data_IF_110640946110
#
_entry.id   IF_110640946110
#
_cell.length_a   1.000
_cell.length_b   1.000
_cell.length_c   1.000
_cell.angle_alpha   90.00
_cell.angle_beta   90.00
_cell.angle_gamma   90.00
#
_symmetry.space_group_name_H-M   'P 1'
#
loop_
_entity.id
_entity.type
_entity.pdbx_description
1 polymer ?
#
# COMPACT_ATOMS: atom_id res chain seq x y z
N UNK A 1 -1.79 -41.74 27.36
CA UNK A 1 -2.31 -40.96 26.11
C UNK A 1 -1.81 -39.39 26.72
N UNK A 2 -1.13 -38.94 25.52
CA UNK A 2 -0.42 -38.02 25.52
C UNK A 2 -1.58 -37.11 24.88
N UNK A 3 -1.28 -35.75 25.78
CA UNK A 3 -2.45 -34.70 25.63
C UNK A 3 -2.12 -33.72 24.19
N UNK A 4 -3.38 -33.89 23.43
CA UNK A 4 -3.03 -33.13 22.41
C UNK A 4 -2.80 -31.60 22.88
N UNK A 5 -1.31 -31.21 22.76
CA UNK A 5 -1.71 -29.42 22.87
C UNK A 5 -2.09 -29.34 21.71
N UNK A 6 -3.18 -27.86 22.13
CA UNK A 6 -4.21 -27.40 21.16
C UNK A 6 -3.14 -26.43 20.41
N UNK A 7 -3.06 -27.08 19.07
CA UNK A 7 -2.16 -26.04 18.22
C UNK A 7 -2.93 -24.42 18.55
N UNK A 8 -2.11 -23.31 19.21
CA UNK A 8 -2.44 -22.08 19.20
C UNK A 8 -3.18 -21.27 17.61
N UNK A 9 -3.90 -21.30 17.33
CA UNK A 9 -3.99 -20.66 16.08
C UNK A 9 -3.38 -19.38 16.05
N UNK A 10 -1.93 -19.07 15.46
CA UNK A 10 -1.92 -17.68 15.02
C UNK A 10 -2.53 -16.88 14.94
N UNK A 11 -2.88 -15.53 15.89
CA UNK A 11 -3.91 -14.80 15.38
C UNK A 11 -3.86 -13.79 14.05
N UNK A 12 -2.69 -13.85 13.78
CA UNK A 12 -2.61 -12.95 11.96
C UNK A 12 -2.72 -14.30 11.37
N UNK A 13 -3.68 -14.53 10.84
CA UNK A 13 -4.43 -15.14 9.42
C UNK A 13 -3.61 -14.35 8.75
N UNK A 14 -2.44 -14.95 7.80
CA UNK A 14 -1.58 -13.92 6.39
C UNK A 14 -3.03 -13.27 5.61
N UNK A 15 -3.01 -12.03 5.71
CA UNK A 15 -3.25 -11.41 4.18
C UNK A 15 -2.83 -12.51 3.36
N UNK A 16 -3.76 -13.48 2.76
CA UNK A 16 -3.50 -14.07 1.64
C UNK A 16 -2.90 -13.56 0.27
N UNK A 17 -3.37 -11.76 0.12
CA UNK A 17 -3.11 -11.06 -1.41
C UNK A 17 -2.24 -9.63 -0.22
N UNK A 18 -1.78 -9.12 -0.35
CA UNK A 18 -1.07 -7.67 -0.50
C UNK A 18 -2.87 -7.27 -0.32
N UNK A 19 -3.16 -6.14 0.64
CA UNK A 19 -4.50 -4.96 0.17
C UNK A 19 -4.46 -4.32 -0.84
N UNK A 20 -5.32 -3.76 -1.49
CA UNK A 20 -5.57 -2.96 -2.08
C UNK A 20 -6.76 -1.87 -1.82
N UNK A 21 -6.62 -0.54 -2.44
CA UNK A 21 -7.48 0.02 -2.51
C UNK A 21 -7.22 1.42 -2.51
N UNK A 22 -8.19 2.49 -1.91
CA UNK A 22 -7.92 3.95 -2.42
C UNK A 22 -7.01 4.54 -0.73
N UNK A 23 -6.17 5.33 -1.02
CA UNK A 23 -5.97 6.40 0.51
C UNK A 23 -6.03 8.08 -0.51
N UNK A 24 -6.68 9.01 0.19
CA UNK A 24 -6.66 10.54 0.58
C UNK A 24 -5.30 11.55 0.15
N UNK A 25 -3.82 10.95 0.58
CA UNK A 25 -2.52 11.62 0.53
C UNK A 25 -2.88 12.28 -0.62
N UNK A 26 -2.31 11.65 -1.56
CA UNK A 26 -1.82 12.38 -3.07
C UNK A 26 -3.29 13.28 -3.67
N UNK A 27 -4.59 13.10 -3.32
CA UNK A 27 -5.78 14.00 -3.63
C UNK A 27 -5.57 14.81 -2.63
N UNK A 28 -5.74 14.91 -1.59
CA UNK A 28 -6.37 15.90 -1.00
C UNK A 28 -5.46 16.39 0.38
N UNK A 29 -4.07 15.35 0.78
CA UNK A 29 -3.50 15.61 1.71
C UNK A 29 -3.68 15.81 3.18
N UNK A 30 -3.97 16.80 3.87
CA UNK A 30 -4.54 16.52 5.58
C UNK A 30 -6.07 16.88 5.39
N UNK A 31 -6.40 17.24 4.27
CA UNK A 31 -7.89 18.18 3.83
C UNK A 31 -8.84 17.21 3.38
N UNK A 32 -9.28 15.88 3.41
CA UNK A 32 -10.07 15.65 2.80
C UNK A 32 -11.46 15.33 3.65
N UNK A 33 -12.43 15.23 3.07
CA UNK A 33 -14.01 15.42 3.50
C UNK A 33 -14.90 14.13 3.58
N UNK A 34 -15.77 13.87 4.54
CA UNK A 34 -16.56 12.73 4.00
C UNK A 34 -16.94 12.50 3.14
N UNK A 35 -18.05 13.78 2.50
CA UNK A 35 -18.16 13.53 1.56
C UNK A 35 -16.82 12.76 -0.12
N UNK A 36 -15.93 13.30 -0.10
CA UNK A 36 -14.93 12.98 -0.90
C UNK A 36 -14.32 11.39 -0.40
N UNK A 37 -14.82 10.94 0.45
CA UNK A 37 -13.99 9.75 1.06
C UNK A 37 -15.21 8.79 0.62
N UNK A 38 -16.80 9.26 0.67
CA UNK A 38 -18.16 8.56 0.29
C UNK A 38 -18.04 8.60 -0.88
N UNK A 39 -17.63 9.30 -1.99
CA UNK A 39 -17.27 9.57 -3.32
C UNK A 39 -16.41 8.56 -3.90
N UNK A 40 -15.36 8.41 -3.37
CA UNK A 40 -14.49 7.69 -4.00
C UNK A 40 -14.57 5.96 -3.26
N UNK A 41 -15.55 5.93 -1.88
CA UNK A 41 -15.40 4.48 -1.79
C UNK A 41 -16.65 4.03 -2.71
N UNK A 42 -17.98 4.85 -3.31
CA UNK A 42 -18.81 4.51 -3.83
C UNK A 42 -18.51 4.20 -5.29
N UNK A 43 -17.13 4.89 -6.18
CA UNK A 43 -16.71 4.53 -7.04
C UNK A 43 -15.89 3.02 -7.26
N UNK A 44 -15.67 2.88 -5.69
CA UNK A 44 -14.54 1.36 -5.63
C UNK A 44 -15.71 0.51 -5.96
N UNK A 45 -16.87 0.43 -5.11
CA UNK A 45 -18.28 -0.67 -5.29
C UNK A 45 -18.80 -0.17 -6.29
N UNK A 46 -18.89 0.75 -7.24
CA UNK A 46 -20.50 0.95 -8.23
C UNK A 46 -19.84 0.71 -9.89
N UNK A 47 -18.40 1.59 -9.74
CA UNK A 47 -18.04 1.99 -11.23
C UNK A 47 -17.94 1.14 -11.83
N UNK A 48 -18.52 1.18 -13.45
CA UNK A 48 -18.09 -0.01 -14.33
C UNK A 48 -18.79 -1.63 -13.88
N UNK A 49 -20.56 -1.03 -13.18
CA UNK A 49 -20.83 -2.46 -12.33
C UNK A 49 -19.96 -2.93 -11.15
N UNK A 50 -18.97 -1.76 -10.33
CA UNK A 50 -18.09 -2.77 -9.63
C UNK A 50 -16.65 -3.72 -10.04
N UNK A 51 -16.53 -3.25 -11.10
CA UNK A 51 -15.09 -3.81 -12.02
C UNK A 51 -13.86 -3.83 -10.65
N UNK A 52 -13.83 -2.91 -9.83
CA UNK A 52 -12.76 -2.20 -9.25
C UNK A 52 -13.13 -3.63 -7.81
N UNK A 53 -13.98 -3.39 -7.13
CA UNK A 53 -13.89 -3.68 -6.13
C UNK A 53 -14.71 -5.24 -6.36
N UNK A 54 -14.85 -5.65 -7.57
CA UNK A 54 -14.57 -7.07 -7.69
C UNK A 54 -13.06 -7.94 -8.20
N UNK A 55 -12.23 -6.79 -8.83
CA UNK A 55 -11.39 -6.74 -8.59
C UNK A 55 -10.22 -7.00 -7.36
N UNK A 56 -10.71 -6.93 -6.34
CA UNK A 56 -10.22 -6.88 -4.84
C UNK A 56 -9.90 -5.37 -4.39
N UNK A 57 -10.36 -4.19 -5.01
CA UNK A 57 -9.89 -3.10 -4.80
C UNK A 57 -11.00 -2.52 -3.45
N UNK A 58 -10.69 -3.02 -2.18
CA UNK A 58 -11.72 -3.14 -0.85
C UNK A 58 -11.54 -2.18 -0.06
N UNK A 59 -10.26 -1.12 -0.17
CA UNK A 59 -9.93 -0.95 1.65
C UNK A 59 -10.02 0.60 1.01
N UNK A 60 -10.81 1.26 2.06
CA UNK A 60 -10.57 3.00 1.87
C UNK A 60 -10.05 3.66 2.85
N UNK A 61 -8.71 4.81 2.97
CA UNK A 61 -7.89 5.13 3.59
C UNK A 61 -8.30 6.36 4.04
N UNK A 62 -8.96 7.09 5.36
CA UNK A 62 -8.16 8.32 5.58
C UNK A 62 -7.07 8.91 6.29
N UNK A 63 -6.64 9.17 5.34
CA UNK A 63 -5.20 9.78 5.90
C UNK A 63 -4.99 10.75 6.91
N UNK A 64 -3.50 11.25 7.32
CA UNK A 64 -3.45 11.99 8.18
C UNK A 64 -3.96 13.23 8.51
N UNK A 65 -4.29 13.88 9.70
CA UNK A 65 -4.54 14.50 10.01
C UNK A 65 -6.10 15.31 9.78
N UNK A 66 -7.18 14.07 10.19
CA UNK A 66 -8.27 14.14 10.17
C UNK A 66 -8.96 14.77 11.17
N UNK A 67 -8.30 14.74 12.26
CA UNK A 67 -8.06 15.22 13.56
C UNK A 67 -7.78 17.01 13.86
N UNK A 68 -7.48 17.67 12.71
CA UNK A 68 -6.93 19.10 12.68
C UNK A 68 -7.92 19.78 12.01
N UNK A 69 -8.52 20.82 12.58
CA UNK A 69 -9.75 21.76 12.36
C UNK A 69 -9.19 22.61 11.17
N UNK A 70 -7.76 22.86 11.44
CA UNK A 70 -7.04 24.09 10.32
C UNK A 70 -6.30 23.60 9.15
N UNK A 71 -6.55 22.01 9.34
CA UNK A 71 -5.67 21.83 8.25
C UNK A 71 -5.88 22.69 6.78
N UNK A 72 -4.96 22.40 5.91
CA UNK A 72 -4.77 23.34 4.59
C UNK A 72 -3.85 22.46 3.37
N UNK A 73 -4.06 23.17 1.85
CA UNK A 73 -2.96 22.37 1.51
C UNK A 73 -1.54 22.76 1.92
N UNK A 74 -1.00 21.80 0.94
CA UNK A 74 0.48 22.24 1.55
C UNK A 74 1.47 22.02 1.92
N UNK A 75 0.53 20.80 2.99
CA UNK A 75 1.53 20.26 4.31
C UNK A 75 0.85 20.30 5.73
N UNK A 76 1.75 20.63 7.08
CA UNK A 76 1.30 20.71 8.35
C UNK A 76 1.67 22.11 8.05
N UNK A 77 0.52 22.46 9.25
CA UNK A 77 0.27 23.52 10.42
C UNK A 77 1.31 23.74 11.20
N UNK A 78 2.63 24.34 11.49
CA UNK A 78 3.33 24.34 12.81
C UNK A 78 2.32 25.35 14.07
N UNK A 79 2.59 23.71 15.04
CA UNK A 79 1.90 23.78 16.52
C UNK A 79 0.19 24.05 16.12
N UNK A 80 0.21 22.79 15.30
CA UNK A 80 -1.82 22.91 15.01
C UNK A 80 -2.71 22.26 16.44
N UNK A 81 -3.57 23.29 16.01
CA UNK A 81 -4.48 22.30 17.08
C UNK A 81 -5.15 21.21 16.36
N UNK A 82 -4.94 20.13 17.80
CA UNK A 82 -5.66 18.62 17.27
C UNK A 82 -6.73 18.69 18.24
N UNK A 83 -8.06 18.19 17.77
CA UNK A 83 -9.13 17.40 18.68
C UNK A 83 -8.88 16.70 19.05
N UNK A 84 -9.25 16.57 20.28
CA UNK A 84 -9.06 15.16 21.12
C UNK A 84 -10.81 15.15 21.90
N UNK A 85 -11.18 14.15 22.39
CA UNK A 85 -12.27 14.07 23.77
C UNK A 85 -11.48 14.18 25.25
N UNK A 86 -12.44 14.11 26.20
CA UNK A 86 -12.10 14.27 27.43
C UNK A 86 -10.88 13.10 27.87
N UNK A 87 -10.51 11.75 26.86
CA UNK A 87 -9.88 10.81 27.22
C UNK A 87 -8.74 11.20 26.81
N UNK A 88 -8.22 12.37 25.66
CA UNK A 88 -6.82 12.67 24.76
C UNK A 88 -6.62 12.17 23.64
N UNK A 89 -8.15 11.07 23.35
CA UNK A 89 -8.25 10.53 22.09
C UNK A 89 -8.38 11.14 21.20
N UNK A 90 -7.68 11.23 20.07
CA UNK A 90 -8.42 12.46 18.75
C UNK A 90 -9.15 11.92 18.35
N UNK A 91 -9.95 13.06 17.46
CA UNK A 91 -11.22 12.88 16.92
C UNK A 91 -11.63 14.09 15.80
N UNK A 92 -12.26 13.37 15.00
CA UNK A 92 -12.39 13.53 13.63
C UNK A 92 -13.05 14.85 13.30
N UNK A 93 -13.09 15.71 12.98
CA UNK A 93 -13.19 17.41 12.58
C UNK A 93 -14.54 17.56 12.17
N UNK A 94 -15.71 17.78 13.12
CA UNK A 94 -17.14 18.04 12.91
C UNK A 94 -17.01 18.13 11.12
N UNK A 95 -16.91 19.96 10.85
CA UNK A 95 -17.05 20.60 9.75
C UNK A 95 -16.16 20.26 8.66
N UNK A 96 -15.29 18.37 8.35
CA UNK A 96 -15.31 17.93 7.53
C UNK A 96 -15.85 16.52 7.34
N UNK A 97 -16.24 16.12 8.73
CA UNK A 97 -17.07 15.03 9.22
C UNK A 97 -17.98 15.23 9.39
N UNK A 98 -19.20 15.65 9.09
CA UNK A 98 -20.16 15.92 10.10
C UNK A 98 -20.97 14.94 10.36
N UNK A 99 -20.70 13.54 10.29
CA UNK A 99 -21.35 12.01 10.95
C UNK A 99 -20.91 12.12 12.01
N UNK A 100 -19.39 12.34 12.54
CA UNK A 100 -18.83 12.37 13.55
C UNK A 100 -19.47 13.31 14.82
N UNK A 101 -20.50 14.53 14.30
CA UNK A 101 -20.91 15.18 15.70
C UNK A 101 -21.48 14.11 16.86
N UNK A 102 -21.78 15.11 17.79
CA UNK A 102 -22.31 14.19 19.15
C UNK A 102 -21.13 13.11 19.62
N UNK A 103 -20.14 13.05 19.06
CA UNK A 103 -18.78 12.32 19.46
C UNK A 103 -19.03 10.45 19.04
N UNK A 104 -19.60 10.58 17.76
CA UNK A 104 -19.98 9.28 16.98
C UNK A 104 -18.24 9.05 16.52
N UNK A 105 -17.54 9.78 16.39
CA UNK A 105 -16.24 9.79 15.50
C UNK A 105 -16.64 9.49 14.39
N UNK A 106 -15.46 8.49 13.66
CA UNK A 106 -15.87 7.56 12.82
C UNK A 106 -16.86 6.75 11.96
N UNK A 107 -17.59 6.04 13.30
CA UNK A 107 -18.16 4.88 13.44
C UNK A 107 -19.38 4.99 12.76
N UNK A 108 -20.00 6.62 11.90
CA UNK A 108 -21.08 6.71 10.80
C UNK A 108 -20.19 5.80 9.58
N UNK A 109 -19.06 7.17 9.32
CA UNK A 109 -18.49 7.18 7.88
C UNK A 109 -17.62 5.22 7.97
N UNK A 110 -17.79 4.70 8.51
CA UNK A 110 -16.90 3.17 8.45
C UNK A 110 -18.25 2.36 8.26
N UNK A 111 -19.46 2.41 9.02
CA UNK A 111 -20.53 2.14 8.38
C UNK A 111 -20.87 1.92 6.77
N UNK A 112 -21.03 3.23 6.73
CA UNK A 112 -21.32 3.51 5.37
C UNK A 112 -20.06 3.10 4.24
N UNK A 113 -19.02 2.82 4.63
CA UNK A 113 -18.03 2.11 3.41
C UNK A 113 -18.59 0.84 3.79
N UNK A 114 -18.61 -0.05 5.31
CA UNK A 114 -19.07 -1.39 5.08
C UNK A 114 -20.25 -1.97 4.33
N UNK A 115 -21.43 -1.04 4.30
CA UNK A 115 -22.68 -0.96 3.70
C UNK A 115 -22.63 -0.93 2.22
N UNK A 116 -21.11 -0.65 1.59
CA UNK A 116 -20.69 -0.89 -0.22
C UNK A 116 -20.05 -2.14 -0.02
N UNK A 117 -19.63 -2.74 1.60
CA UNK A 117 -18.98 -3.79 1.01
C UNK A 117 -17.52 -3.97 1.37
N UNK A 118 -17.23 -3.02 1.26
CA UNK A 118 -15.58 -1.97 1.12
C UNK A 118 -15.22 -2.24 3.29
N UNK A 119 -13.47 -1.76 2.88
CA UNK A 119 -12.94 -1.62 4.33
C UNK A 119 -13.03 -0.35 4.78
N UNK A 120 -12.77 -0.14 6.11
CA UNK A 120 -12.38 1.65 6.30
C UNK A 120 -10.96 1.52 7.60
N UNK A 121 -10.25 2.69 6.57
CA UNK A 121 -9.12 2.38 6.98
C UNK A 121 -8.88 3.94 7.54
N UNK A 122 -7.77 4.46 9.02
CA UNK A 122 -7.33 5.43 9.30
C UNK A 122 -5.96 5.62 9.50
N UNK A 123 -5.38 6.87 9.04
CA UNK A 123 -4.25 6.81 9.32
C UNK A 123 -3.88 7.45 11.48
N UNK A 124 -2.76 7.40 11.73
CA UNK A 124 -2.53 7.78 12.88
C UNK A 124 -0.97 8.33 12.88
N UNK A 125 -0.59 9.32 13.73
CA UNK A 125 0.89 9.49 13.86
C UNK A 125 1.46 8.40 15.45
N UNK A 126 2.73 8.18 15.39
CA UNK A 126 3.14 7.83 16.43
C UNK A 126 3.36 8.59 17.82
N UNK A 127 2.80 7.68 18.46
CA UNK A 127 2.36 7.96 20.24
C UNK A 127 1.23 8.89 20.28
N UNK A 128 1.69 10.50 21.12
CA UNK A 128 0.15 10.96 21.73
C UNK A 128 0.33 12.21 21.89
N UNK A 129 -0.46 12.95 21.22
CA UNK A 129 -0.69 14.12 20.87
C UNK A 129 -0.45 15.41 21.98
N UNK A 130 0.55 16.38 21.82
CA UNK A 130 1.39 17.18 22.40
C UNK A 130 0.36 18.12 23.20
N UNK A 131 -0.84 17.75 22.60
CA UNK A 131 -1.77 18.93 23.40
C UNK A 131 -2.59 18.27 24.40
N UNK A 132 -2.64 16.94 24.45
CA UNK A 132 -3.21 16.43 25.62
C UNK A 132 -1.98 15.79 26.25
N UNK A 133 -0.89 16.31 26.01
CA UNK A 133 0.16 15.93 27.34
C UNK A 133 0.00 16.95 28.14
N UNK A 134 0.43 18.31 27.16
CA UNK A 134 -0.21 19.39 27.36
C UNK A 134 -1.41 20.20 28.99
N UNK A 135 -2.20 19.35 28.33
CA UNK A 135 -3.59 18.85 29.32
C UNK A 135 -3.49 17.95 30.55
N UNK A 136 -2.56 17.56 30.44
CA UNK A 136 -2.13 16.66 31.43
C UNK A 136 -3.31 15.65 32.48
N UNK A 137 -3.71 14.89 31.09
CA UNK A 137 -5.33 13.89 31.57
C UNK A 137 -4.77 12.96 31.88
N UNK A 138 -6.32 12.21 32.52
CA UNK A 138 -5.95 11.10 32.96
C UNK A 138 -5.97 9.44 32.07
N UNK A 139 -4.79 8.94 32.37
CA UNK A 139 -4.60 7.64 31.18
C UNK A 139 -5.79 6.76 31.59
N UNK A 140 -6.63 6.17 31.15
CA UNK A 140 -7.45 5.58 31.07
C UNK A 140 -7.30 3.99 32.15
N UNK A 141 -8.17 3.79 33.16
CA UNK A 141 -7.63 2.69 34.33
C UNK A 141 -6.46 2.89 34.63
N UNK A 142 -5.48 3.54 34.82
CA UNK A 142 -4.24 3.65 35.67
C UNK A 142 -4.35 5.12 36.49
N UNK A 143 -3.48 4.92 37.70
CA UNK A 143 -2.72 6.68 38.33
C UNK A 143 -2.48 7.51 37.31
N UNK A 144 -1.69 7.37 36.63
CA UNK A 144 -1.16 8.08 35.67
C UNK A 144 -1.35 8.68 34.89
N UNK A 145 -0.81 10.14 34.12
CA UNK A 145 -1.22 11.45 33.52
C UNK A 145 -1.11 11.18 32.14
N UNK A 146 -1.29 12.43 31.37
CA UNK A 146 -0.51 11.31 29.48
C UNK A 146 0.88 12.46 30.04
N UNK A 147 1.27 13.42 30.62
CA UNK A 147 2.82 14.19 31.01
C UNK A 147 3.50 13.20 31.50
N UNK A 148 3.24 11.81 32.22
CA UNK A 148 3.85 11.10 33.14
C UNK A 148 4.85 10.09 31.88
N UNK A 149 3.64 9.60 30.92
CA UNK A 149 3.93 8.51 29.71
C UNK A 149 4.71 9.28 28.65
N UNK A 150 4.68 10.15 28.38
CA UNK A 150 4.99 11.53 27.06
C UNK A 150 6.43 11.53 27.50
N UNK A 151 7.34 11.15 26.10
CA UNK A 151 8.74 11.08 25.92
C UNK A 151 8.87 12.75 25.10
N UNK A 152 9.22 13.46 25.82
CA UNK A 152 8.63 15.07 25.13
C UNK A 152 10.13 14.99 24.40
N UNK A 153 11.09 14.34 24.29
CA UNK A 153 12.29 14.10 23.34
C UNK A 153 12.19 13.09 22.40
N UNK A 154 11.72 12.29 22.25
CA UNK A 154 11.00 11.66 21.13
C UNK A 154 9.98 12.16 19.92
N UNK A 155 10.27 13.32 18.83
CA UNK A 155 9.70 13.70 18.47
C UNK A 155 9.60 13.46 16.72
N UNK A 156 8.54 13.78 15.97
CA UNK A 156 8.18 13.58 14.50
C UNK A 156 9.40 14.81 13.87
N UNK A 157 10.11 14.59 12.54
CA UNK A 157 11.34 15.63 11.89
C UNK A 157 9.75 16.49 11.25
N UNK A 158 9.21 15.65 10.85
CA UNK A 158 8.09 16.31 9.62
C UNK A 158 6.82 16.87 10.30
N UNK A 159 6.52 16.75 11.54
CA UNK A 159 5.13 16.90 11.78
C UNK A 159 5.15 17.06 13.46
N UNK A 160 4.07 17.85 13.79
CA UNK A 160 4.15 18.75 15.06
C UNK A 160 3.10 18.24 16.11
N UNK A 161 2.39 17.04 15.62
CA UNK A 161 1.18 17.05 15.99
C UNK A 161 1.75 15.61 17.61
N UNK A 162 2.86 15.29 17.86
CA UNK A 162 2.77 14.06 18.98
C UNK A 162 3.87 13.92 19.38
N UNK A 163 3.74 13.75 20.55
CA UNK A 163 5.61 13.00 21.05
C UNK A 163 5.74 11.52 21.26
N UNK A 164 6.67 10.85 21.27
CA UNK A 164 6.66 9.39 21.49
C UNK A 164 6.37 9.28 23.07
N UNK A 165 5.99 7.87 22.93
CA UNK A 165 5.33 7.51 24.34
C UNK A 165 7.11 6.93 24.90
N UNK A 166 6.69 6.66 26.50
CA UNK A 166 7.48 6.32 27.28
C UNK A 166 7.16 4.84 27.38
N UNK A 167 7.91 4.20 26.26
CA UNK A 167 7.41 2.29 26.65
C UNK A 167 7.79 1.82 27.80
N UNK A 168 8.66 1.94 28.78
CA UNK A 168 9.23 1.94 30.12
C UNK A 168 8.06 1.76 30.87
N UNK A 169 7.15 2.87 30.96
CA UNK A 169 6.36 3.64 31.99
C UNK A 169 5.20 2.70 31.83
N UNK A 170 4.93 2.42 32.99
CA UNK A 170 3.55 1.32 33.15
C UNK A 170 2.07 2.02 32.54
N UNK A 171 2.16 3.10 32.45
CA UNK A 171 1.04 3.67 31.98
C UNK A 171 0.91 3.86 30.66
N UNK A 172 2.00 3.70 29.73
CA UNK A 172 2.34 4.04 28.34
C UNK A 172 1.31 3.16 27.03
N UNK A 173 1.62 1.64 27.82
CA UNK A 173 0.58 0.80 26.92
C UNK A 173 -0.46 0.43 26.93
N UNK A 174 -0.96 0.65 28.47
CA UNK A 174 -2.66 1.61 28.89
C UNK A 174 -3.39 2.48 28.06
N UNK A 175 -2.74 3.39 28.31
CA UNK A 175 -2.81 4.45 26.77
C UNK A 175 -2.86 4.01 25.47
N UNK A 176 -2.08 3.15 25.18
CA UNK A 176 -2.04 3.08 23.44
C UNK A 176 -3.29 1.86 23.48
N UNK A 177 -3.44 0.97 24.46
CA UNK A 177 -4.50 -0.28 24.39
C UNK A 177 -5.77 0.85 24.01
N UNK A 178 -6.09 1.32 24.90
CA UNK A 178 -7.27 2.27 24.81
C UNK A 178 -7.71 3.67 23.96
N UNK A 179 -6.42 3.49 23.25
CA UNK A 179 -6.08 5.00 22.42
C UNK A 179 -6.69 4.12 20.62
N UNK A 180 -5.57 2.64 20.47
CA UNK A 180 -6.35 1.95 19.45
C UNK A 180 -7.60 1.11 19.69
N UNK A 181 -8.00 0.99 21.06
CA UNK A 181 -9.50 0.44 21.01
C UNK A 181 -10.97 1.17 20.58
N UNK A 182 -10.76 2.38 21.09
CA UNK A 182 -11.43 3.32 20.67
C UNK A 182 -11.14 3.55 19.37
N UNK A 183 -10.30 3.64 18.42
CA UNK A 183 -10.70 3.89 16.96
C UNK A 183 -11.23 2.13 16.25
N UNK A 184 -10.37 1.70 16.95
CA UNK A 184 -10.98 0.06 16.23
C UNK A 184 -12.64 0.14 16.61
N UNK A 185 -12.92 0.51 17.83
CA UNK A 185 -14.45 0.82 18.12
C UNK A 185 -15.14 1.40 17.23
N UNK A 186 -14.85 2.38 16.35
CA UNK A 186 -15.34 2.57 15.40
C UNK A 186 -15.67 1.58 14.05
N UNK A 187 -15.25 0.61 13.90
CA UNK A 187 -15.29 -0.60 12.86
C UNK A 187 -14.13 0.10 11.80
N UNK A 188 -12.63 0.35 12.04
CA UNK A 188 -11.60 0.50 11.65
C UNK A 188 -10.91 -1.06 10.96
N UNK A 189 -11.18 -1.28 10.00
CA UNK A 189 -10.39 -2.76 9.30
C UNK A 189 -9.15 -2.64 8.74
N UNK A 190 -8.18 -1.30 8.84
CA UNK A 190 -7.22 -0.76 8.58
C UNK A 190 -6.33 0.06 8.94
N UNK A 191 -5.03 0.40 9.58
CA UNK A 191 -4.51 0.95 10.48
C UNK A 191 -3.37 1.39 9.80
N UNK A 192 -2.88 2.58 8.97
CA UNK A 192 -1.53 3.03 8.52
C UNK A 192 -1.19 3.85 9.80
N UNK A 193 0.43 4.04 10.09
CA UNK A 193 0.65 4.75 11.56
C UNK A 193 2.43 5.07 10.70
N UNK A 194 2.44 6.02 11.24
CA UNK A 194 3.61 6.82 10.40
C UNK A 194 4.68 7.24 11.66
N UNK A 195 5.68 7.79 11.00
CA UNK A 195 6.54 8.44 11.89
C UNK A 195 7.49 6.73 12.84
N UNK A 196 7.14 5.21 11.93
CA UNK A 196 7.54 4.19 12.79
C UNK A 196 8.98 3.90 12.16
N UNK A 197 9.07 4.14 11.11
CA UNK A 197 10.23 2.85 10.27
C UNK A 197 11.56 3.93 9.66
N UNK A 198 11.82 5.27 10.01
CA UNK A 198 12.16 6.49 9.72
C UNK A 198 12.09 7.50 10.68
N UNK A 199 12.89 7.33 11.87
CA UNK A 199 13.83 6.38 12.27
C UNK A 199 13.09 4.90 12.98
N UNK A 200 13.59 4.03 13.17
CA UNK A 200 13.10 2.64 13.09
C UNK A 200 12.60 2.52 14.70
N UNK A 201 11.39 2.68 14.77
CA UNK A 201 10.74 2.97 16.54
C UNK A 201 10.39 1.59 16.78
N UNK A 202 11.64 0.25 17.13
CA UNK A 202 11.36 -1.04 17.65
C UNK A 202 10.22 -0.90 18.78
N UNK A 203 10.13 -0.17 19.88
CA UNK A 203 9.30 -0.40 20.90
C UNK A 203 8.15 0.24 20.59
N UNK A 204 7.72 1.05 19.54
CA UNK A 204 6.54 1.42 19.31
C UNK A 204 6.19 0.37 18.65
N UNK A 205 6.64 -0.09 17.22
CA UNK A 205 5.94 -1.26 16.66
C UNK A 205 5.25 -2.38 17.23
N UNK A 206 5.98 -2.62 18.19
CA UNK A 206 5.83 -3.82 19.18
C UNK A 206 4.73 -3.29 19.95
N UNK A 207 4.29 -2.33 20.68
CA UNK A 207 3.44 -1.76 21.55
C UNK A 207 2.15 -1.49 20.88
N UNK A 208 1.96 -0.89 19.40
CA UNK A 208 1.28 -0.88 17.96
C UNK A 208 0.35 -2.43 18.34
N UNK A 209 1.22 -2.83 17.82
CA UNK A 209 1.17 -4.53 17.25
C UNK A 209 0.43 -5.10 18.30
N UNK A 210 0.82 -4.93 19.40
CA UNK A 210 0.02 -5.83 20.94
C UNK A 210 -1.32 -4.79 21.12
N UNK A 211 -1.76 -3.52 20.76
CA UNK A 211 -2.49 -2.94 21.47
C UNK A 211 -3.89 -3.71 20.09
N UNK A 212 -3.13 -3.24 18.94
CA UNK A 212 -3.87 -4.10 17.65
C UNK A 212 -4.77 -5.29 18.56
N UNK A 213 -4.21 -5.97 18.41
CA UNK A 213 -4.15 -7.44 18.73
C UNK A 213 -5.53 -7.89 20.11
N UNK A 214 -5.21 -6.63 21.47
CA UNK A 214 -6.16 -6.80 22.36
C UNK A 214 -7.46 -5.86 21.80
N UNK A 215 -7.35 -4.97 21.19
CA UNK A 215 -8.68 -4.30 20.08
C UNK A 215 -9.26 -5.48 19.06
N UNK A 216 -8.50 -6.20 18.28
CA UNK A 216 -9.36 -7.71 17.37
C UNK A 216 -9.65 -8.15 18.34
N UNK A 217 -9.43 -8.88 19.29
CA UNK A 217 -10.14 -9.87 20.12
C UNK A 217 -11.31 -8.88 21.02
N UNK A 218 -11.45 -7.87 21.64
CA UNK A 218 -12.17 -7.25 22.18
C UNK A 218 -13.60 -7.38 20.72
N UNK A 219 -13.80 -6.78 19.66
CA UNK A 219 -14.20 -6.27 18.60
C UNK A 219 -14.93 -7.37 17.90
N UNK A 220 -14.03 -8.49 17.75
CA UNK A 220 -13.94 -9.27 16.70
C UNK A 220 -13.48 -9.25 15.39
N UNK A 221 -13.10 -8.13 15.23
CA UNK A 221 -12.52 -7.52 14.05
C UNK A 221 -10.80 -7.33 13.83
N UNK A 222 -10.85 -8.33 12.42
CA UNK A 222 -9.33 -8.11 11.90
C UNK A 222 -8.70 -6.58 11.14
N UNK A 223 -7.39 -6.36 12.29
CA UNK A 223 -7.03 -4.88 11.80
C UNK A 223 -5.94 -4.61 11.00
N UNK A 224 -5.64 -4.48 9.85
CA UNK A 224 -4.63 -4.39 8.77
C UNK A 224 -3.57 -3.57 9.31
N UNK A 225 -1.92 -4.02 9.98
CA UNK A 225 -1.05 -2.41 10.15
C UNK A 225 -0.28 -2.43 9.16
N UNK A 226 -0.30 -0.99 8.43
CA UNK A 226 0.57 -0.54 7.99
C UNK A 226 1.53 0.35 8.73
N UNK A 227 2.89 0.29 8.46
CA UNK A 227 4.01 1.33 8.77
C UNK A 227 4.52 1.67 7.84
N UNK A 228 5.02 3.28 8.31
CA UNK A 228 5.45 4.39 7.69
C UNK A 228 5.82 5.31 8.56
N UNK A 229 6.87 6.16 7.43
CA UNK A 229 7.21 6.03 6.16
C UNK A 229 8.95 5.54 6.24
N UNK A 230 9.19 4.85 5.37
CA UNK A 230 10.66 4.11 4.65
C UNK A 230 11.66 5.24 3.91
N UNK A 231 12.60 5.30 4.07
CA UNK A 231 13.80 5.65 3.54
C UNK A 231 14.88 5.16 3.31
N UNK A 232 15.39 3.88 4.34
CA UNK A 232 16.36 3.51 4.39
C UNK A 232 16.00 2.07 4.89
N UNK A 233 15.06 1.68 5.16
CA UNK A 233 14.41 0.74 5.81
C UNK A 233 15.51 -0.69 5.84
N UNK A 234 16.65 -1.18 6.71
CA UNK A 234 17.36 -2.38 6.71
C UNK A 234 16.11 -3.28 6.77
N UNK A 235 16.74 -4.57 6.00
CA UNK A 235 16.50 -5.90 6.23
C UNK A 235 16.84 -6.32 7.62
N UNK A 236 17.61 -5.78 8.34
CA UNK A 236 18.16 -6.43 9.41
C UNK A 236 16.88 -6.39 10.35
N UNK A 237 15.82 -5.73 10.25
CA UNK A 237 14.50 -5.64 10.94
C UNK A 237 13.36 -6.43 10.54
N UNK A 238 13.53 -7.74 9.53
CA UNK A 238 12.78 -8.20 8.37
C UNK A 238 11.63 -8.95 9.91
N UNK A 239 12.36 -9.71 9.95
CA UNK A 239 11.47 -10.88 11.09
C UNK A 239 10.66 -9.87 12.24
N UNK A 240 11.27 -9.11 12.38
CA UNK A 240 9.95 -7.96 13.67
C UNK A 240 9.23 -7.67 12.69
N UNK A 241 9.45 -6.99 11.98
CA UNK A 241 8.29 -6.30 10.93
C UNK A 241 7.42 -7.51 10.39
N UNK A 242 7.63 -8.72 10.34
CA UNK A 242 6.77 -9.89 10.32
C UNK A 242 5.76 -10.38 11.41
N UNK A 243 6.25 -10.45 12.75
CA UNK A 243 6.10 -10.88 13.85
C UNK A 243 4.70 -9.58 14.16
N UNK A 244 5.30 -8.16 13.79
CA UNK A 244 4.53 -6.68 14.27
C UNK A 244 3.61 -5.91 13.32
N UNK A 245 3.72 -6.17 11.89
CA UNK A 245 2.98 -5.57 11.05
C UNK A 245 2.44 -6.10 9.83
N UNK A 246 1.86 -6.23 9.20
CA UNK A 246 1.13 -6.94 7.70
C UNK A 246 1.77 -6.06 6.37
N UNK A 247 1.55 -4.82 6.80
CA UNK A 247 2.79 -4.44 5.57
C UNK A 247 3.80 -2.99 5.98
N UNK A 248 4.78 -2.59 5.11
CA UNK A 248 5.67 -1.87 5.44
C UNK A 248 6.53 -0.94 4.44
N UNK A 249 6.17 0.49 4.49
CA UNK A 249 7.02 0.99 3.74
C UNK A 249 8.48 0.70 3.58
N UNK A 250 8.69 0.44 2.00
CA UNK A 250 10.45 0.49 2.14
C UNK A 250 10.75 2.00 1.03
N UNK A 251 10.13 3.00 0.94
CA UNK A 251 10.90 4.04 0.56
C UNK A 251 10.21 5.15 1.24
N UNK A 252 10.83 6.50 1.27
CA UNK A 252 9.65 7.61 1.13
C UNK A 252 8.91 8.05 0.18
N UNK A 253 8.32 9.30 0.81
CA UNK A 253 6.93 8.96 -0.02
C UNK A 253 6.85 9.66 -1.68
N UNK A 254 6.33 8.38 -2.05
CA UNK A 254 6.67 8.65 -3.94
C UNK A 254 5.20 9.50 -4.49
N UNK A 255 6.16 9.87 -5.39
CA UNK A 255 5.11 10.99 -6.39
C UNK A 255 4.97 10.51 -7.40
N UNK A 256 4.20 11.31 -8.85
CA UNK A 256 4.44 10.98 -10.16
C UNK A 256 5.30 11.68 -11.03
N UNK A 257 6.88 11.08 -10.42
CA UNK A 257 8.06 11.58 -11.12
C UNK A 257 8.66 10.23 -11.60
N UNK A 258 9.09 10.65 -12.76
CA UNK A 258 9.94 8.80 -12.82
C UNK A 258 11.02 8.58 -12.02
N UNK A 259 11.82 9.24 -11.73
CA UNK A 259 12.55 8.64 -11.00
C UNK A 259 12.09 8.32 -9.33
N UNK A 260 11.05 8.58 -8.62
CA UNK A 260 10.43 8.08 -7.51
C UNK A 260 10.17 6.38 -8.09
N UNK A 261 9.34 6.49 -9.53
CA UNK A 261 9.16 5.15 -9.76
C UNK A 261 9.98 4.36 -10.45
N UNK A 262 11.38 4.43 -10.70
CA UNK A 262 12.63 4.25 -11.32
C UNK A 262 13.71 3.32 -9.83
N UNK A 263 13.56 4.34 -8.74
CA UNK A 263 13.90 4.17 -7.73
C UNK A 263 13.51 3.17 -6.82
N UNK A 264 12.35 2.64 -6.89
CA UNK A 264 11.66 1.59 -6.80
C UNK A 264 11.82 0.03 -7.56
N UNK A 265 12.50 0.13 -8.70
CA UNK A 265 12.97 -1.30 -9.63
C UNK A 265 13.96 -1.74 -8.33
N UNK A 266 15.13 -0.44 -7.68
CA UNK A 266 16.49 -1.50 -6.79
C UNK A 266 15.41 -1.96 -5.70
N UNK A 267 14.79 -0.93 -4.75
CA UNK A 267 14.28 -0.89 -3.85
C UNK A 267 13.31 -2.43 -3.49
N UNK A 268 12.83 -2.67 -4.49
CA UNK A 268 11.69 -3.47 -4.95
C UNK A 268 12.46 -5.08 -4.85
N UNK A 269 13.87 -4.97 -6.05
CA UNK A 269 14.54 -5.93 -6.02
C UNK A 269 15.45 -6.63 -4.56
N UNK A 270 15.33 -5.43 -3.58
CA UNK A 270 16.10 -5.84 -2.41
C UNK A 270 14.74 -6.63 -2.09
N UNK A 271 13.60 -6.39 -1.90
CA UNK A 271 12.50 -6.36 -0.55
C UNK A 271 11.62 -7.32 -1.28
N UNK A 272 11.51 -7.26 -2.54
CA UNK A 272 9.86 -8.34 -2.84
C UNK A 272 10.65 -9.80 -2.75
N UNK A 273 11.84 -10.24 -2.58
CA UNK A 273 11.86 -11.32 -2.32
C UNK A 273 11.62 -12.59 -0.62
N UNK A 274 11.06 -10.85 -0.14
CA UNK A 274 10.69 -11.24 0.99
C UNK A 274 9.20 -11.05 1.49
N UNK A 275 8.52 -10.46 0.50
CA UNK A 275 6.92 -10.12 0.52
C UNK A 275 6.33 -11.82 0.73
N UNK A 276 5.33 -12.05 1.54
CA UNK A 276 4.08 -12.88 1.08
C UNK A 276 3.63 -12.82 2.82
N UNK A 277 2.97 -13.92 2.66
CA UNK A 277 1.70 -14.49 3.76
C UNK A 277 2.04 -13.72 4.59
N UNK A 278 3.67 -13.66 5.27
CA UNK A 278 4.02 -12.84 6.71
C UNK A 278 4.35 -11.47 6.69
N UNK A 279 3.85 -11.01 5.60
CA UNK A 279 4.05 -9.64 5.81
C UNK A 279 4.19 -9.19 4.04
N UNK A 280 4.10 -7.98 3.82
CA UNK A 280 4.25 -6.86 2.36
C UNK A 280 4.97 -5.87 2.21
N UNK A 281 6.35 -5.98 2.19
CA UNK A 281 7.18 -4.68 1.33
C UNK A 281 6.21 -3.80 0.54
N UNK A 282 5.81 -2.37 0.84
CA UNK A 282 5.26 -1.55 0.41
C UNK A 282 6.06 -0.15 -0.27
N UNK A 283 5.95 -0.69 -1.77
CA UNK A 283 6.79 0.75 -2.78
C UNK A 283 5.47 2.07 -2.54
N UNK A 284 4.89 2.17 -1.84
CA UNK A 284 4.08 2.87 -1.92
C UNK A 284 2.91 3.48 -2.63
N UNK A 285 1.57 4.44 -2.31
CA UNK A 285 1.01 4.81 -2.92
C UNK A 285 1.36 4.77 -4.75
N UNK A 286 -0.14 4.91 -5.14
CA UNK A 286 0.38 4.93 -6.44
C UNK A 286 -0.54 6.42 -7.10
N UNK A 287 0.34 7.12 -7.71
CA UNK A 287 -0.36 8.76 -7.61
C UNK A 287 -0.58 8.44 -9.07
N UNK A 288 -1.90 7.79 -9.13
CA UNK A 288 -2.27 7.91 -10.14
C UNK A 288 -3.83 8.50 -10.64
N UNK A 289 -4.43 8.99 -11.56
CA UNK A 289 -5.63 9.62 -11.85
C UNK A 289 -5.27 11.03 -11.54
N UNK A 290 -6.40 11.80 -10.82
CA UNK A 290 -6.36 13.03 -10.29
C UNK A 290 -6.13 13.01 -8.85
N UNK A 291 -4.68 14.16 -8.92
CA UNK A 291 -4.06 14.08 -7.66
C UNK A 291 -4.05 15.68 -7.49
N UNK A 292 -2.98 15.78 -6.48
CA UNK A 292 -3.06 17.57 -5.97
C UNK A 292 -4.07 18.59 -6.24
N UNK A 293 -5.09 17.79 -5.81
CA UNK A 293 -6.55 18.74 -5.73
C UNK A 293 -6.11 19.43 -4.27
N UNK A 294 -5.80 18.90 -3.20
CA UNK A 294 -5.23 19.82 -1.60
C UNK A 294 -4.14 19.20 -1.15
N UNK A 295 -3.64 18.77 -2.15
CA UNK A 295 -2.23 17.52 -1.39
C UNK A 295 -0.96 18.34 -0.56
N UNK A 296 0.11 17.47 -0.48
CA UNK A 296 1.21 18.07 0.13
C UNK A 296 2.04 18.59 -1.12
N UNK A 297 2.00 18.20 -2.27
CA UNK A 297 2.57 18.48 -3.50
C UNK A 297 1.89 18.94 -4.56
N UNK A 298 2.27 20.17 -5.46
CA UNK A 298 1.78 20.57 -6.60
C UNK A 298 0.49 20.70 -6.38
N UNK A 299 0.00 21.34 -7.80
CA UNK A 299 -1.35 22.08 -8.17
C UNK A 299 -2.07 20.82 -7.96
N UNK A 300 -3.52 20.94 -8.57
CA UNK A 300 -4.62 19.88 -9.28
C UNK A 300 -4.47 18.96 -10.57
N UNK A 301 -3.87 18.17 -10.97
CA UNK A 301 -3.69 17.58 -11.97
C UNK A 301 -3.93 16.34 -12.51
N UNK A 302 -4.21 15.95 -13.41
CA UNK A 302 -3.85 14.28 -13.49
C UNK A 302 -2.64 13.73 -13.63
N UNK A 303 -2.15 12.55 -12.84
CA UNK A 303 -0.15 12.48 -12.90
C UNK A 303 0.03 12.60 -13.69
N UNK A 304 1.25 12.78 -13.66
CA UNK A 304 2.31 13.17 -14.84
C UNK A 304 2.92 12.20 -15.28
N UNK A 305 2.60 10.93 -14.99
CA UNK A 305 3.46 10.11 -15.43
C UNK A 305 2.67 10.06 -16.23
N UNK A 306 3.77 9.02 -17.78
CA UNK A 306 2.82 8.92 -18.87
C UNK A 306 2.54 7.27 -18.94
N UNK A 307 1.97 7.17 -20.17
CA UNK A 307 0.68 5.99 -19.91
C UNK A 307 1.93 4.52 -19.60
N UNK A 308 3.06 4.58 -20.33
CA UNK A 308 4.10 4.32 -20.41
C UNK A 308 5.21 3.64 -19.08
N UNK A 309 4.92 4.83 -18.27
CA UNK A 309 5.89 4.79 -16.86
C UNK A 309 4.59 4.52 -15.99
N UNK A 310 3.12 5.17 -15.84
CA UNK A 310 2.06 4.21 -15.40
C UNK A 310 2.21 2.36 -15.35
N UNK A 311 2.35 2.01 -16.81
CA UNK A 311 1.87 0.47 -17.11
C UNK A 311 3.28 -0.09 -16.16
N UNK A 312 4.75 0.70 -16.20
CA UNK A 312 5.77 0.23 -15.59
C UNK A 312 5.58 -0.14 -14.36
N UNK A 313 4.89 1.10 -13.55
CA UNK A 313 5.02 1.08 -12.16
C UNK A 313 4.22 -0.14 -11.54
N UNK A 314 2.64 -0.52 -12.55
CA UNK A 314 1.53 -0.98 -12.28
C UNK A 314 2.11 -2.64 -12.50
N UNK A 315 2.87 -2.60 -13.40
CA UNK A 315 3.72 -4.22 -13.43
C UNK A 315 4.99 -4.10 -12.80
N UNK A 316 5.09 -3.41 -12.16
CA UNK A 316 6.61 -3.62 -11.05
C UNK A 316 5.71 -3.57 -9.67
N UNK A 317 4.76 -3.00 -9.30
CA UNK A 317 3.98 -3.13 -8.30
C UNK A 317 3.55 -4.74 -7.80
N UNK A 318 2.73 -5.06 -9.26
CA UNK A 318 1.94 -6.69 -9.10
C UNK A 318 3.05 -7.46 -9.12
N UNK A 319 4.11 -7.66 -9.32
CA UNK A 319 5.52 -8.67 -10.08
C UNK A 319 5.88 -8.21 -8.74
N UNK A 320 6.15 -7.50 -7.86
CA UNK A 320 7.02 -7.62 -6.20
C UNK A 320 5.91 -7.43 -4.96
N UNK A 321 4.80 -7.79 -5.93
CA UNK A 321 3.51 -7.94 -4.60
C UNK A 321 3.51 -6.95 -3.60
N UNK A 322 3.86 -5.70 -4.12
CA UNK A 322 3.26 -4.70 -3.32
C UNK A 322 1.70 -4.59 -3.33
N UNK A 323 1.66 -3.93 -2.21
CA UNK A 323 0.23 -3.45 -1.82
C UNK A 323 -0.38 -2.27 -2.75
N UNK A 324 -1.43 -2.15 -2.89
CA UNK A 324 -2.19 -1.15 -4.20
C UNK A 324 -3.08 -0.35 -3.54
N UNK A 325 -2.53 1.10 -3.29
CA UNK A 325 -3.29 1.90 -2.86
C UNK A 325 -3.20 3.23 -3.52
N UNK A 326 -4.51 3.47 -4.54
CA UNK A 326 -4.50 4.30 -5.32
C UNK A 326 -4.32 5.82 -4.86
N UNK A 327 -3.80 7.09 -5.35
CA UNK A 327 -3.92 8.32 -4.40
C UNK A 327 -4.58 9.10 -4.72
N UNK A 328 -5.17 9.15 -6.39
CA UNK A 328 -6.16 9.79 -6.64
C UNK A 328 -7.73 10.19 -6.70
N UNK A 329 -7.96 11.00 -6.67
CA UNK A 329 -9.51 11.13 -6.79
C UNK A 329 -10.21 10.50 -7.61
N UNK A 330 -10.73 9.07 -7.54
CA UNK A 330 -11.14 8.35 -8.59
C UNK A 330 -12.59 9.12 -9.48
N UNK A 331 -13.63 9.20 -8.46
CA UNK A 331 -14.46 9.91 -9.00
C UNK A 331 -14.17 11.14 -10.46
N UNK A 332 -12.81 11.67 -10.08
CA UNK A 332 -12.40 13.08 -11.57
C UNK A 332 -11.41 12.40 -12.04
N UNK A 333 -10.57 10.92 -11.71
CA UNK A 333 -9.60 10.56 -12.40
C UNK A 333 -10.18 10.18 -14.19
N UNK A 334 -9.19 10.43 -14.57
CA UNK A 334 -9.47 9.59 -16.33
C UNK A 334 -9.70 8.63 -16.53
N UNK A 335 -9.98 8.10 -17.79
CA UNK A 335 -11.27 6.48 -17.72
C UNK A 335 -9.78 5.61 -18.11
N UNK A 336 -8.65 6.42 -18.87
CA UNK A 336 -7.78 5.51 -19.07
C UNK A 336 -6.72 5.15 -17.82
N UNK A 337 -6.68 5.89 -16.94
CA UNK A 337 -6.19 5.80 -15.77
C UNK A 337 -6.91 4.52 -15.29
N UNK A 338 -8.12 4.87 -15.27
CA UNK A 338 -9.38 3.86 -14.30
C UNK A 338 -9.10 2.61 -15.23
N UNK A 339 -9.08 2.39 -16.65
CA UNK A 339 -9.36 0.83 -17.06
C UNK A 339 -7.38 0.14 -16.71
N UNK A 340 -6.70 1.17 -16.53
CA UNK A 340 -5.41 0.46 -16.34
C UNK A 340 -5.46 -0.34 -15.03
N UNK A 341 -6.05 -0.02 -14.14
CA UNK A 341 -6.41 0.16 -12.46
C UNK A 341 -7.42 -1.61 -12.79
N UNK A 342 -8.33 -1.24 -13.47
CA UNK A 342 -8.99 -2.27 -13.55
C UNK A 342 -8.54 -3.15 -14.93
N UNK A 343 -7.27 -3.30 -15.21
CA UNK A 343 -6.76 -4.40 -16.25
C UNK A 343 -6.64 -5.67 -15.60
N UNK A 344 -7.92 -6.85 -16.54
CA UNK A 344 -7.56 -8.08 -15.65
C UNK A 344 -6.74 -9.01 -15.76
N UNK A 345 -5.89 -8.51 -16.86
CA UNK A 345 -4.46 -9.20 -16.94
C UNK A 345 -3.16 -8.86 -15.80
N UNK A 346 -3.35 -7.79 -15.66
CA UNK A 346 -2.38 -6.97 -14.38
C UNK A 346 -2.78 -7.41 -13.21
N UNK A 347 -4.58 -7.55 -13.29
CA UNK A 347 -4.71 -7.75 -11.76
C UNK A 347 -4.53 -9.21 -11.74
N UNK A 348 -4.60 -10.05 -12.77
CA UNK A 348 -4.09 -11.46 -12.34
C UNK A 348 -3.00 -11.79 -11.76
N UNK A 349 -1.95 -11.63 -12.41
CA UNK A 349 -0.83 -10.57 -11.37
C UNK A 349 -0.63 -10.19 -10.31
N UNK A 350 -1.02 -9.32 -9.78
CA UNK A 350 -1.32 -9.10 -8.64
C UNK A 350 -1.79 -10.09 -7.55
N UNK A 351 -3.14 -11.31 -8.08
CA UNK A 351 -3.68 -11.80 -7.37
C UNK A 351 -2.97 -13.07 -6.92
N UNK A 352 -2.14 -13.61 -8.08
CA UNK A 352 -1.78 -15.08 -8.46
C UNK A 352 -0.17 -15.10 -8.32
N UNK A 353 0.75 -14.19 -8.65
CA UNK A 353 1.93 -14.38 -8.54
C UNK A 353 2.72 -14.36 -7.66
N UNK A 354 3.93 -15.11 -7.53
CA UNK A 354 4.51 -15.01 -5.97
C UNK A 354 6.26 -15.48 -6.58
N UNK A 355 7.13 -15.21 -6.06
CA UNK A 355 8.66 -15.27 -5.86
C UNK A 355 8.81 -14.30 -6.78
N UNK A 356 8.04 -13.08 -6.84
CA UNK A 356 8.58 -11.86 -7.48
C UNK A 356 10.35 -11.42 -7.51
N UNK A 357 10.74 -11.03 -8.34
CA UNK A 357 12.47 -10.84 -8.14
C UNK A 357 12.53 -10.30 -9.61
N UNK A 358 14.09 -9.35 -9.33
CA UNK A 358 15.04 -9.13 -10.21
C UNK A 358 15.72 -10.53 -10.78
N UNK A 359 15.54 -10.71 -12.19
CA UNK A 359 16.99 -11.83 -12.67
C UNK A 359 17.76 -11.39 -13.28
N UNK A 360 17.45 -9.97 -14.11
CA UNK A 360 18.61 -8.96 -15.17
C UNK A 360 18.56 -7.97 -15.08
N UNK A 361 19.55 -7.42 -14.64
CA UNK A 361 20.39 -5.94 -14.69
C UNK A 361 20.96 -5.63 -16.19
N UNK A 362 20.81 -5.05 -17.38
CA UNK A 362 21.94 -4.65 -17.77
C UNK A 362 22.31 -3.51 -18.39
N UNK A 363 23.14 -2.70 -18.80
CA UNK A 363 23.27 -1.51 -19.31
C UNK A 363 23.87 -0.54 -18.56
N UNK A 364 23.65 0.65 -19.13
CA UNK A 364 24.38 2.20 -17.95
C UNK A 364 23.36 2.37 -17.26
N UNK A 365 23.69 3.14 -16.32
CA UNK A 365 22.64 3.48 -15.89
C UNK A 365 22.16 4.92 -16.50
N UNK A 366 20.35 4.88 -16.34
CA UNK A 366 19.33 6.13 -16.91
C UNK A 366 18.91 5.23 -18.26
N UNK A 367 19.94 3.91 -18.75
CA UNK A 367 19.47 3.22 -19.84
C UNK A 367 19.51 1.38 -19.88
N UNK A 368 19.16 1.31 -18.46
CA UNK A 368 19.21 -0.42 -18.34
C UNK A 368 17.95 -1.07 -18.98
N UNK A 369 18.49 -2.19 -19.17
CA UNK A 369 17.18 -2.95 -18.81
C UNK A 369 17.02 -3.59 -17.71
N UNK A 370 16.08 -3.56 -17.43
CA UNK A 370 15.81 -4.75 -15.91
C UNK A 370 14.70 -5.28 -16.10
N UNK A 371 15.00 -6.78 -16.02
CA UNK A 371 14.01 -7.98 -16.24
C UNK A 371 13.64 -8.64 -14.36
N UNK A 372 12.50 -8.77 -14.48
CA UNK A 372 11.56 -9.19 -13.26
C UNK A 372 10.73 -10.90 -13.98
N UNK A 373 10.81 -11.30 -12.74
CA UNK A 373 10.38 -12.71 -13.35
C UNK A 373 9.08 -13.09 -11.71
N UNK A 374 7.77 -13.37 -11.99
CA UNK A 374 7.30 -14.72 -11.42
C UNK A 374 6.54 -15.43 -11.63
N UNK A 375 5.88 -16.36 -10.75
CA UNK A 375 5.11 -17.34 -11.06
C UNK A 375 4.08 -17.54 -10.17
N UNK A 376 3.29 -18.37 -10.70
CA UNK A 376 2.09 -18.96 -9.29
C UNK A 376 2.89 -19.87 -8.80
N UNK A 377 2.43 -20.38 -7.52
CA UNK A 377 3.17 -21.22 -6.78
C UNK A 377 3.31 -22.82 -7.35
N UNK A 378 2.16 -23.06 -7.97
CA UNK A 378 2.18 -24.18 -8.73
C UNK A 378 2.92 -23.92 -9.99
N UNK A 379 3.81 -22.84 -10.47
CA UNK A 379 4.33 -22.65 -11.82
C UNK A 379 3.57 -22.45 -12.90
N UNK A 380 2.11 -22.85 -12.73
CA UNK A 380 0.85 -22.98 -13.87
C UNK A 380 0.85 -21.87 -14.71
N UNK A 381 1.67 -20.71 -14.32
CA UNK A 381 1.62 -19.42 -14.99
C UNK A 381 2.87 -18.58 -14.68
N UNK A 382 3.82 -18.19 -15.61
CA UNK A 382 4.88 -17.36 -15.29
C UNK A 382 4.82 -15.71 -16.30
N UNK A 383 5.17 -15.03 -15.58
CA UNK A 383 5.18 -13.60 -15.67
C UNK A 383 6.32 -13.09 -15.74
N UNK A 384 6.99 -12.52 -16.93
CA UNK A 384 8.18 -11.68 -16.94
C UNK A 384 7.64 -10.38 -17.25
N UNK A 385 8.35 -9.47 -16.29
CA UNK A 385 8.73 -7.70 -16.94
C UNK A 385 9.86 -7.38 -17.53
N UNK A 386 9.63 -6.71 -18.19
CA UNK A 386 10.81 -6.10 -19.13
C UNK A 386 11.10 -5.27 -19.37
N UNK A 387 11.95 -4.16 -18.63
CA UNK A 387 11.40 -3.24 -18.05
C UNK A 387 12.67 -2.22 -18.75
N UNK A 388 12.78 -0.67 -19.40
CA UNK A 388 13.72 0.15 -19.87
C UNK A 388 13.78 1.22 -18.58
N UNK A 389 14.77 1.73 -18.51
CA UNK A 389 15.17 2.81 -17.80
C UNK A 389 15.52 3.60 -18.48
N UNK A 390 16.12 3.73 -20.19
CA UNK A 390 16.25 4.54 -21.33
C UNK A 390 14.97 5.80 -21.41
N UNK A 391 15.26 7.24 -21.59
CA UNK A 391 14.20 8.00 -21.63
C UNK A 391 13.80 7.53 -23.70
N UNK A 392 14.41 6.85 -24.31
CA UNK A 392 13.75 6.56 -25.63
C UNK A 392 13.60 5.14 -25.55
N UNK A 393 12.42 4.74 -26.46
CA UNK A 393 12.43 3.20 -26.72
C UNK A 393 13.28 2.37 -27.37
N UNK A 394 13.36 1.40 -27.19
CA UNK A 394 14.58 0.38 -27.19
C UNK A 394 14.03 -0.91 -27.84
N UNK A 395 15.02 -1.35 -28.65
CA UNK A 395 14.85 -2.91 -29.29
C UNK A 395 16.04 -3.60 -28.03
N UNK A 396 15.23 -4.84 -27.25
CA UNK A 396 15.73 -5.53 -26.21
C UNK A 396 15.25 -7.08 -26.57
N UNK A 397 16.93 -7.46 -26.62
CA UNK A 397 17.09 -8.87 -27.02
C UNK A 397 17.48 -9.80 -25.59
N UNK A 398 16.25 -10.54 -24.58
CA UNK A 398 16.59 -11.43 -23.82
C UNK A 398 16.11 -13.11 -24.00
N UNK A 399 17.28 -13.31 -23.30
CA UNK A 399 17.00 -14.87 -23.26
C UNK A 399 16.73 -15.49 -22.64
N UNK A 400 15.17 -16.53 -22.99
CA UNK A 400 13.86 -16.82 -22.57
C UNK A 400 14.60 -17.81 -21.22
N UNK A 401 15.78 -18.28 -20.83
CA UNK A 401 16.23 -18.75 -19.69
C UNK A 401 16.34 -17.86 -18.70
N UNK A 402 17.27 -16.87 -19.07
CA UNK A 402 17.70 -15.29 -18.74
C UNK A 402 16.60 -14.97 -18.21
N UNK A 403 15.33 -14.61 -18.70
CA UNK A 403 13.96 -14.65 -18.37
C UNK A 403 13.09 -14.94 -17.47
N UNK A 404 14.07 -16.17 -17.01
CA UNK A 404 13.03 -17.32 -15.82
C UNK A 404 11.98 -17.91 -16.70
N UNK A 405 11.92 -18.09 -18.22
CA UNK A 405 10.99 -18.81 -18.96
C UNK A 405 12.24 -20.60 -19.48
N UNK A 406 11.22 -20.94 -19.61
CA UNK A 406 11.65 -22.26 -20.25
C UNK A 406 12.35 -21.97 -21.57
N UNK A 407 13.58 -22.29 -22.15
CA UNK A 407 14.58 -21.98 -22.68
C UNK A 407 14.20 -21.67 -24.36
N UNK A 408 12.88 -22.89 -24.72
CA UNK A 408 12.17 -22.89 -25.59
C UNK A 408 10.67 -22.74 -25.59
N UNK A 409 10.16 -21.26 -25.18
CA UNK A 409 8.93 -20.83 -24.88
C UNK A 409 8.22 -21.64 -25.92
N UNK A 410 6.92 -21.99 -26.77
CA UNK A 410 6.13 -21.82 -27.77
C UNK A 410 5.69 -20.97 -28.05
N UNK A 411 5.40 -20.00 -26.98
CA UNK A 411 4.74 -18.51 -27.31
C UNK A 411 4.36 -17.85 -26.16
N UNK A 412 4.62 -16.51 -26.41
CA UNK A 412 4.74 -15.35 -25.22
C UNK A 412 3.70 -14.24 -25.55
N UNK A 413 2.81 -13.95 -24.38
CA UNK A 413 1.93 -12.75 -24.90
C UNK A 413 1.84 -11.40 -23.45
N UNK A 414 2.38 -10.55 -24.72
CA UNK A 414 2.33 -9.03 -24.19
C UNK A 414 0.75 -9.30 -23.39
N UNK A 415 0.49 -8.63 -21.57
CA UNK A 415 -0.94 -8.94 -20.71
C UNK A 415 -1.33 -7.55 -21.54
N UNK A 416 -0.80 -6.48 -21.22
CA UNK A 416 -1.40 -5.20 -21.51
C UNK A 416 -1.55 -5.11 -22.82
N UNK A 417 -0.83 -5.77 -23.97
CA UNK A 417 -1.59 -5.79 -25.58
C UNK A 417 -2.04 -6.87 -26.40
N UNK A 418 -2.14 -7.84 -25.28
CA UNK A 418 -2.67 -9.17 -25.99
C UNK A 418 -1.87 -10.00 -27.27
N UNK A 419 -0.98 -8.74 -27.56
CA UNK A 419 0.10 -9.33 -28.78
C UNK A 419 1.02 -10.39 -28.32
N UNK A 420 1.59 -11.30 -29.48
CA UNK A 420 2.49 -12.53 -29.52
C UNK A 420 4.06 -11.40 -29.49
N UNK A 421 4.56 -11.52 -28.54
CA UNK A 421 5.78 -11.75 -28.66
C UNK A 421 6.44 -12.06 -29.44
N UNK A 422 7.79 -11.78 -30.51
CA UNK A 422 8.47 -12.09 -31.50
C UNK A 422 9.51 -12.70 -31.04
N UNK A 423 9.75 -14.48 -31.30
CA UNK A 423 10.33 -15.21 -30.30
C UNK A 423 11.52 -15.56 -31.58
N UNK A 424 12.84 -15.22 -31.43
CA UNK A 424 13.86 -15.90 -32.12
C UNK A 424 14.06 -17.12 -31.78
N UNK A 425 14.44 -17.93 -32.84
CA UNK A 425 14.39 -19.14 -32.45
C UNK A 425 15.81 -19.70 -31.70
N UNK A 426 15.47 -21.07 -31.21
CA UNK A 426 17.11 -21.42 -30.15
C UNK A 426 17.83 -22.10 -31.28
N UNK A 427 19.13 -21.61 -31.38
CA UNK A 427 20.11 -22.07 -32.36
C UNK A 427 21.48 -21.57 -32.03
N UNK A 428 22.25 -22.14 -33.06
CA UNK A 428 23.72 -21.80 -32.45
C UNK A 428 24.30 -20.41 -31.82
N UNK A 429 23.18 -19.78 -33.02
CA UNK A 429 23.82 -18.25 -33.02
C UNK A 429 22.95 -17.40 -32.25
N UNK A 430 21.77 -18.11 -30.95
CA UNK A 430 21.54 -17.42 -30.32
C UNK A 430 21.90 -18.59 -28.46
N UNK A 431 22.79 -19.19 -29.14
CA UNK A 431 23.14 -20.15 -27.77
C UNK A 431 22.45 -21.26 -27.39
N UNK A 432 21.78 -21.98 -28.42
CA UNK A 432 20.44 -23.04 -27.83
C UNK A 432 19.43 -22.47 -27.14
N UNK A 433 19.09 -21.26 -27.19
CA UNK A 433 18.22 -20.31 -26.21
C UNK A 433 17.14 -19.64 -26.96
N UNK A 434 16.16 -19.91 -26.90
CA UNK A 434 14.96 -18.65 -27.57
C UNK A 434 15.07 -17.33 -27.20
N UNK A 435 15.15 -16.68 -28.14
CA UNK A 435 15.39 -14.93 -28.07
C UNK A 435 14.36 -14.28 -27.60
N UNK A 436 13.74 -13.90 -26.67
CA UNK A 436 12.72 -12.67 -26.60
C UNK A 436 13.25 -11.25 -26.86
N UNK A 437 12.34 -11.21 -28.12
CA UNK A 437 12.97 -9.87 -28.99
C UNK A 437 11.92 -8.77 -29.12
N UNK A 438 11.52 -7.65 -28.11
CA UNK A 438 10.62 -6.60 -27.69
C UNK A 438 11.51 -5.52 -28.27
N UNK A 439 10.49 -4.56 -28.32
CA UNK A 439 10.69 -3.16 -28.45
C UNK A 439 9.73 -2.51 -27.02
N UNK A 440 10.56 -2.38 -26.00
CA UNK A 440 10.29 -1.54 -24.74
C UNK A 440 10.60 -0.26 -24.78
N UNK A 441 8.78 0.38 -24.50
CA UNK A 441 8.90 1.87 -24.67
C UNK A 441 9.84 2.61 -23.43
N UNK A 442 10.15 3.69 -24.05
CA UNK A 442 10.51 4.83 -23.13
C UNK A 442 10.40 4.73 -21.61
N UNK A 443 10.83 4.57 -20.65
CA UNK A 443 10.57 4.36 -19.40
C UNK A 443 9.64 3.27 -19.12
N UNK A 444 9.45 2.12 -20.20
CA UNK A 444 8.66 1.72 -19.89
C UNK A 444 8.36 0.16 -20.09
N UNK A 445 7.62 -0.94 -20.01
CA UNK A 445 7.52 -2.20 -19.71
C UNK A 445 6.73 -2.70 -20.95
N UNK A 446 7.16 -3.93 -20.94
CA UNK A 446 6.77 -5.05 -22.25
C UNK A 446 6.14 -6.75 -20.59
N UNK A 447 5.22 -6.19 -19.86
CA UNK A 447 4.83 -7.40 -19.03
C UNK A 447 4.48 -8.64 -19.90
N UNK A 448 4.98 -9.65 -19.86
CA UNK A 448 4.97 -11.09 -20.77
C UNK A 448 3.83 -11.88 -19.87
N UNK A 449 3.35 -13.19 -20.69
CA UNK A 449 2.91 -14.02 -19.71
C UNK A 449 3.47 -15.34 -20.99
N UNK A 450 3.61 -16.50 -20.04
CA UNK A 450 3.98 -17.82 -20.54
C UNK A 450 2.50 -18.21 -21.07
N UNK A 451 2.17 -18.17 -22.31
CA UNK A 451 1.05 -19.79 -22.42
C UNK A 451 -0.15 -19.07 -21.93
N UNK A 452 -0.64 -17.52 -21.66
CA UNK A 452 -2.14 -17.26 -21.27
C UNK A 452 -3.34 -17.05 -22.24
N UNK A 453 -4.28 -16.70 -22.44
CA UNK A 453 -5.32 -16.48 -23.19
C UNK A 453 -5.00 -15.30 -23.98
N UNK A 454 -4.98 -15.55 -25.13
CA UNK A 454 -4.70 -14.53 -26.32
C UNK A 454 -5.77 -13.09 -26.22
N UNK A 455 -6.77 -13.00 -25.45
CA UNK A 455 -7.69 -12.08 -25.13
C UNK A 455 -7.93 -11.90 -23.78
N UNK A 456 -7.95 -10.57 -23.39
CA UNK A 456 -8.67 -10.21 -22.51
C UNK A 456 -9.87 -9.15 -22.04
N UNK A 457 -10.70 -10.09 -22.84
CA UNK A 457 -12.41 -9.19 -22.63
C UNK A 457 -13.08 -9.33 -21.55
N UNK A 458 -13.63 -8.11 -21.23
CA UNK A 458 -14.41 -8.12 -20.17
C UNK A 458 -15.92 -8.84 -19.77
N UNK A 459 -15.81 -9.73 -20.64
CA UNK A 459 -17.03 -10.93 -20.34
C UNK A 459 -16.58 -12.19 -19.96
N UNK A 460 -15.78 -12.67 -18.94
CA UNK A 460 -15.48 -14.29 -18.90
C UNK A 460 -16.12 -13.83 -17.21
N UNK A 461 -17.12 -13.08 -17.03
CA UNK A 461 -17.74 -13.55 -15.59
C UNK A 461 -18.06 -15.13 -15.48
N UNK A 462 -17.11 -15.75 -14.95
CA UNK A 462 -18.07 -17.42 -14.37
C UNK A 462 -17.15 -18.13 -14.05
N UNK A 463 -16.66 -18.05 -12.91
CA UNK A 463 -15.49 -19.03 -11.72
C UNK A 463 -16.08 -18.85 -10.30
N UNK A 464 -17.34 -19.68 -9.86
CA UNK A 464 -17.16 -19.65 -8.22
C UNK A 464 -16.09 -20.44 -8.05
N UNK A 465 -15.25 -19.50 -7.65
CA UNK A 465 -14.45 -20.57 -6.35
C UNK A 465 -15.03 -20.99 -4.83
N UNK A 466 -15.67 -22.21 -4.88
CA UNK A 466 -16.17 -22.59 -3.44
C UNK A 466 -14.75 -23.23 -2.76
#
# INVERSE_FOLDING_TARGET
MPRQESRRVDPRAAASRPPMGWNSWDSYGTTVTEDEVLANARFLADHDGGALAAAGWDTVVVDIQWYEPTARPGGYNDAAPVLFDDQGFLQPVPARFPSSVGGHGFAPLAAAVHDLGLRFGIHLMRGIARRAVEADLPVPGTPYRTGEIADTTSTCAWNSDCYGLRHDHPGAQPWLDAMVDHVVGWGVDFLKVDDMLAPYHRDAVEALSLAVRRAELRHGRRVVVSLSPGTELSLAHLEHLREHADMWRVSDDLWDRWPDVEAQLGRMARWAPHSGPAGWADADMLPLGRIGVRAERGEPRHSLLTTDERRAMLSLWCLARSPLFVGGDLPTSDAATVADLAHPGVLEVAHRSAGGRELLREGEPGAETVVWGAATDDASARWVGVFSTAAEARRVRVRAASAGLPGCPAAVVDVWTGEHVRLLPADAATGGDTVLDVEVPAHGVRLLRLDGPTSWSAGDRGGRIG
#
